data_IF_635039695728
#
_entry.id   IF_635039695728
#
_cell.length_a   1.000
_cell.length_b   1.000
_cell.length_c   1.000
_cell.angle_alpha   90.00
_cell.angle_beta   90.00
_cell.angle_gamma   90.00
#
_symmetry.space_group_name_H-M   'P 1'
#
loop_
_entity.id
_entity.type
_entity.pdbx_description
1 polymer ?
#
# COMPACT_ATOMS: atom_id res chain seq x y z
N UNK A 1 8.47 -0.70 19.60
CA UNK A 1 7.86 -1.84 19.23
C UNK A 1 7.25 -2.83 18.16
N UNK A 2 7.39 -3.63 18.41
CA UNK A 2 7.96 -4.36 17.01
C UNK A 2 6.72 -4.47 16.02
N UNK A 3 5.98 -4.59 15.00
CA UNK A 3 4.74 -5.16 14.54
C UNK A 3 3.54 -3.69 14.70
N UNK A 4 4.18 -2.78 14.88
CA UNK A 4 3.01 -1.29 15.53
C UNK A 4 3.54 -0.51 14.14
N UNK A 5 2.11 0.44 13.39
CA UNK A 5 2.41 1.49 12.99
C UNK A 5 2.14 2.44 13.55
N UNK A 6 2.81 4.14 13.22
CA UNK A 6 2.49 5.37 13.56
C UNK A 6 3.26 5.35 14.90
N UNK A 7 3.19 6.90 15.33
CA UNK A 7 3.90 6.72 16.59
C UNK A 7 3.07 7.71 17.69
N UNK A 8 2.30 8.73 17.46
CA UNK A 8 0.93 8.64 18.21
C UNK A 8 -0.21 8.18 18.02
N UNK A 9 -0.51 8.18 16.52
CA UNK A 9 -1.92 7.30 16.17
C UNK A 9 -0.80 5.96 16.32
N UNK A 10 -1.31 4.43 16.76
CA UNK A 10 -0.93 3.40 16.45
C UNK A 10 -1.88 2.24 16.19
N UNK A 11 -1.19 1.94 15.10
CA UNK A 11 -2.42 0.24 14.67
C UNK A 11 -0.93 -1.15 14.98
N UNK A 12 -1.75 -1.46 15.56
CA UNK A 12 -1.39 -2.99 15.63
C UNK A 12 -2.35 -4.32 14.89
N UNK A 13 -1.33 -4.93 14.01
CA UNK A 13 -2.71 -5.93 13.61
C UNK A 13 -2.08 -7.52 14.03
N UNK A 14 -3.20 -8.08 13.39
CA UNK A 14 -2.93 -9.72 13.89
C UNK A 14 -3.68 -10.35 12.80
N UNK A 15 -3.92 -11.90 13.09
CA UNK A 15 -3.89 -12.82 11.99
C UNK A 15 -2.94 -13.10 11.35
N UNK A 16 -3.85 -14.73 10.08
CA UNK A 16 -2.50 -14.98 8.93
C UNK A 16 -3.11 -15.20 7.84
N UNK A 17 -2.57 -15.47 6.47
CA UNK A 17 -3.44 -15.95 5.61
C UNK A 17 -4.46 -16.83 5.70
N UNK A 18 -4.38 -18.16 6.37
CA UNK A 18 -4.81 -19.24 6.66
C UNK A 18 -5.30 -19.61 7.97
N UNK A 19 -5.58 -18.57 8.93
CA UNK A 19 -6.02 -18.23 10.26
C UNK A 19 -7.50 -18.29 9.96
N UNK A 20 -8.32 -18.17 10.99
CA UNK A 20 -9.53 -17.64 10.91
C UNK A 20 -10.25 -16.06 10.64
N UNK A 21 -9.53 -15.80 11.04
CA UNK A 21 -9.62 -13.74 10.40
C UNK A 21 -8.30 -13.21 10.68
N UNK A 22 -8.57 -11.80 10.33
CA UNK A 22 -7.65 -10.48 10.67
C UNK A 22 -8.13 -10.08 11.18
N UNK A 23 -6.88 -9.16 11.95
CA UNK A 23 -7.81 -7.30 12.31
C UNK A 23 -6.66 -7.11 13.00
N UNK A 24 -7.32 -5.89 13.63
CA UNK A 24 -6.11 -4.83 14.38
C UNK A 24 -6.90 -4.45 15.30
N UNK A 25 -6.05 -3.20 15.71
CA UNK A 25 -6.74 -2.54 17.04
C UNK A 25 -5.65 -1.25 16.49
N UNK A 26 -6.78 0.07 16.65
CA UNK A 26 -6.17 1.40 16.46
C UNK A 26 -6.47 1.81 17.58
N UNK A 27 -5.04 2.22 18.22
CA UNK A 27 -4.96 3.58 20.15
C UNK A 27 -5.22 5.15 19.66
N UNK A 28 -5.54 5.68 20.28
CA UNK A 28 -5.01 7.60 20.38
C UNK A 28 -5.58 7.94 19.24
N UNK A 29 -6.72 7.18 19.31
CA UNK A 29 -8.13 7.98 17.94
C UNK A 29 -8.83 8.55 18.60
N UNK A 30 -9.12 9.92 18.37
CA UNK A 30 -10.12 11.21 19.07
C UNK A 30 -11.05 10.55 19.20
N UNK A 31 -12.11 10.64 20.51
CA UNK A 31 -13.50 10.83 20.60
C UNK A 31 -14.01 11.43 19.32
N UNK A 32 -15.28 11.29 18.99
CA UNK A 32 -16.65 12.26 18.42
C UNK A 32 -16.37 12.29 17.18
N UNK A 33 -15.35 11.50 16.86
CA UNK A 33 -15.14 11.19 14.70
C UNK A 33 -16.15 10.51 14.57
N UNK A 34 -17.35 10.98 13.34
CA UNK A 34 -18.05 10.02 12.88
C UNK A 34 -17.33 9.22 11.88
N UNK A 35 -17.85 8.26 12.09
CA UNK A 35 -17.36 7.39 10.75
C UNK A 35 -17.85 7.04 9.40
N UNK A 36 -17.86 6.78 8.46
CA UNK A 36 -18.56 6.02 7.03
C UNK A 36 -18.29 4.85 7.27
N UNK A 37 -18.81 4.07 7.69
CA UNK A 37 -18.60 2.52 7.44
C UNK A 37 -18.83 1.78 5.60
N UNK A 38 -19.57 2.67 5.09
CA UNK A 38 -19.68 1.83 3.67
C UNK A 38 -18.13 2.98 3.07
N UNK A 39 -17.49 4.15 3.34
CA UNK A 39 -16.33 4.62 2.50
C UNK A 39 -15.04 3.16 2.90
N UNK A 40 -15.17 2.72 4.25
CA UNK A 40 -14.18 1.97 5.06
C UNK A 40 -14.24 0.69 3.36
N UNK A 41 -15.85 0.27 3.22
CA UNK A 41 -16.06 -1.17 2.79
C UNK A 41 -16.21 -1.09 1.65
N UNK A 42 -16.05 0.29 0.54
CA UNK A 42 -15.58 0.82 -0.56
C UNK A 42 -14.22 0.32 -0.84
N UNK A 43 -13.05 0.93 0.09
CA UNK A 43 -11.81 1.03 0.13
C UNK A 43 -11.32 -0.63 0.12
N UNK A 44 -12.01 -1.26 0.94
CA UNK A 44 -12.18 -2.80 0.78
C UNK A 44 -12.21 -3.26 -0.09
N UNK A 45 -13.60 -3.44 -0.70
CA UNK A 45 -13.45 -3.35 -2.13
C UNK A 45 -12.61 -3.41 -3.02
N UNK A 46 -11.97 -1.74 -3.00
CA UNK A 46 -11.48 -1.74 -4.58
C UNK A 46 -9.82 -2.68 -4.05
N UNK A 47 -9.72 -3.16 -3.06
CA UNK A 47 -8.52 -3.40 -2.49
C UNK A 47 -8.82 -5.19 -2.90
N UNK A 48 -9.73 -5.80 -2.10
CA UNK A 48 -10.29 -7.41 -2.41
C UNK A 48 -9.87 -7.85 -3.94
N UNK A 49 -9.83 -9.50 -3.86
CA UNK A 49 -9.23 -9.98 -5.21
C UNK A 49 -10.68 -10.09 -5.98
N UNK A 50 -10.59 -10.74 -7.31
CA UNK A 50 -11.65 -11.06 -8.52
C UNK A 50 -12.57 -9.55 -8.67
N UNK A 51 -11.75 -8.68 -8.60
CA UNK A 51 -12.23 -7.39 -9.51
C UNK A 51 -12.30 -7.43 -10.92
N UNK A 52 -11.67 -7.93 -11.34
CA UNK A 52 -11.59 -7.80 -13.18
C UNK A 52 -10.52 -9.21 -13.68
N UNK A 53 -10.39 -8.97 -14.88
CA UNK A 53 -9.57 -10.75 -15.52
C UNK A 53 -8.13 -9.90 -15.13
N UNK A 54 -7.94 -9.41 -15.04
CA UNK A 54 -6.20 -8.81 -14.77
C UNK A 54 -6.04 -9.18 -13.51
N UNK A 55 -7.04 -9.66 -12.50
CA UNK A 55 -6.49 -9.75 -11.06
C UNK A 55 -6.77 -11.32 -10.76
N UNK A 56 -6.53 -11.71 -9.66
CA UNK A 56 -6.71 -13.28 -9.30
C UNK A 56 -8.31 -13.37 -9.46
N UNK A 57 -8.67 -14.53 -9.72
CA UNK A 57 -10.09 -14.80 -9.40
C UNK A 57 -10.63 -15.46 -8.00
N UNK A 58 -10.01 -14.61 -6.99
CA UNK A 58 -10.43 -15.52 -5.51
C UNK A 58 -11.77 -14.58 -5.08
N UNK A 59 -12.81 -15.14 -5.16
CA UNK A 59 -14.17 -14.08 -3.84
C UNK A 59 -13.86 -14.16 -2.67
N UNK A 60 -13.79 -13.12 -2.28
CA UNK A 60 -13.76 -12.34 -0.61
C UNK A 60 -14.59 -11.72 -0.36
N UNK A 61 -15.64 -11.56 0.89
CA UNK A 61 -16.44 -10.52 0.92
C UNK A 61 -15.90 -9.31 2.00
N UNK A 62 -14.62 -9.31 2.28
CA UNK A 62 -13.68 -8.97 3.52
C UNK A 62 -14.59 -7.53 4.07
N UNK A 63 -15.72 -8.43 4.44
CA UNK A 63 -16.55 -7.87 5.28
C UNK A 63 -15.72 -7.22 6.54
N UNK A 64 -15.91 -6.02 7.17
CA UNK A 64 -14.67 -5.67 8.26
C UNK A 64 -16.18 -5.65 9.53
N UNK A 65 -15.98 -6.21 10.81
CA UNK A 65 -16.59 -6.11 12.24
C UNK A 65 -15.75 -5.11 13.16
N UNK A 66 -16.85 -3.92 13.80
CA UNK A 66 -16.18 -3.72 14.83
C UNK A 66 -16.36 -3.88 16.00
N UNK A 67 -15.46 -4.39 16.94
CA UNK A 67 -15.79 -4.96 18.16
C UNK A 67 -15.68 -3.54 19.69
N UNK A 68 -15.08 -2.59 19.11
CA UNK A 68 -14.72 -1.62 20.07
C UNK A 68 -14.54 -0.68 19.65
N UNK A 69 -14.74 0.47 20.39
CA UNK A 69 -14.24 2.19 20.16
C UNK A 69 -15.16 2.89 19.34
N UNK A 70 -16.29 2.44 18.98
CA UNK A 70 -17.48 3.25 18.06
C UNK A 70 -18.68 2.26 18.92
N UNK A 71 -19.45 3.83 18.97
CA UNK A 71 -20.83 4.13 19.29
C UNK A 71 -21.78 5.06 18.96
N UNK A 72 -23.01 4.65 18.48
CA UNK A 72 -23.60 5.32 17.29
C UNK A 72 -23.10 5.78 16.22
N UNK A 73 -21.68 5.20 15.82
CA UNK A 73 -21.62 5.79 14.48
C UNK A 73 -20.12 6.64 14.77
N UNK A 74 -19.86 7.18 15.79
CA UNK A 74 -19.29 8.04 16.52
C UNK A 74 -17.74 6.92 16.92
N UNK A 75 -16.73 7.61 17.08
CA UNK A 75 -15.57 6.89 17.99
C UNK A 75 -15.48 7.63 19.37
N UNK A 76 -15.13 6.51 20.19
CA UNK A 76 -15.24 6.90 21.83
C UNK A 76 -14.09 7.46 22.37
N UNK A 77 -12.82 7.32 21.85
CA UNK A 77 -11.76 7.30 22.42
C UNK A 77 -10.53 6.54 23.16
N UNK A 78 -11.73 5.07 22.87
CA UNK A 78 -11.02 4.05 23.53
C UNK A 78 -10.74 3.11 22.27
N UNK A 79 -9.64 2.27 22.54
CA UNK A 79 -8.90 1.80 20.99
C UNK A 79 -9.92 1.01 20.16
N UNK A 80 -9.45 1.05 19.14
CA UNK A 80 -10.85 1.03 17.94
C UNK A 80 -10.28 -0.62 17.41
N UNK A 81 -11.16 -1.55 17.98
CA UNK A 81 -10.59 -3.16 17.52
C UNK A 81 -11.49 -3.57 16.44
N UNK A 82 -10.97 -4.13 15.48
CA UNK A 82 -11.85 -5.09 14.45
C UNK A 82 -11.41 -6.19 13.88
N UNK A 83 -12.71 -6.70 13.03
CA UNK A 83 -11.82 -8.14 12.32
C UNK A 83 -12.31 -8.68 10.88
N UNK A 84 -11.75 -9.25 10.32
CA UNK A 84 -12.33 -9.86 8.82
C UNK A 84 -12.38 -10.97 8.94
N UNK A 85 -13.67 -12.31 8.33
CA UNK A 85 -13.42 -13.37 8.82
C UNK A 85 -12.52 -13.64 7.30
N UNK A 86 -11.81 -14.96 7.31
CA UNK A 86 -11.43 -15.67 6.11
C UNK A 86 -11.81 -16.59 6.04
N UNK A 87 -13.01 -16.55 4.74
CA UNK A 87 -13.97 -17.42 4.26
C UNK A 87 -13.59 -18.13 3.75
N UNK A 88 -12.60 -18.43 2.53
CA UNK A 88 -12.12 -19.21 1.32
C UNK A 88 -10.70 -19.51 1.54
N UNK A 89 -10.47 -20.38 2.60
CA UNK A 89 -8.77 -20.80 3.01
C UNK A 89 -8.99 -22.06 2.14
N UNK A 90 -8.32 -22.53 0.47
CA UNK A 90 -7.86 -24.11 0.70
C UNK A 90 -6.42 -24.15 0.62
N UNK A 91 -6.46 -24.93 1.77
CA UNK A 91 -4.58 -25.36 2.35
C UNK A 91 -4.07 -26.71 1.93
N UNK A 92 -5.23 -27.26 0.75
CA UNK A 92 -4.85 -28.44 0.06
C UNK A 92 -3.34 -27.88 -1.14
N UNK A 93 -4.11 -27.12 -1.53
CA UNK A 93 -2.75 -25.80 -2.77
C UNK A 93 -1.79 -25.60 -2.08
N UNK A 94 -1.45 -25.69 -1.00
CA UNK A 94 -0.06 -25.53 -0.56
C UNK A 94 1.00 -26.91 0.36
N UNK A 95 0.24 -28.20 0.24
CA UNK A 95 1.10 -29.17 0.96
C UNK A 95 2.21 -29.45 0.33
N UNK A 96 2.76 -29.32 -0.80
CA UNK A 96 3.69 -29.09 -1.73
C UNK A 96 5.10 -28.22 -1.67
N UNK A 97 4.30 -27.03 -0.91
CA UNK A 97 5.60 -26.36 -0.17
C UNK A 97 5.91 -26.61 0.98
N UNK A 98 5.40 -27.50 2.19
CA UNK A 98 6.07 -27.79 3.17
C UNK A 98 6.90 -27.97 3.52
N UNK A 99 8.09 -28.40 2.09
CA UNK A 99 9.52 -28.47 2.55
C UNK A 99 10.40 -28.01 1.46
N UNK A 100 9.82 -27.17 0.56
CA UNK A 100 10.20 -26.15 -0.30
C UNK A 100 10.17 -24.80 -0.38
N UNK A 101 11.00 -24.12 -0.59
CA UNK A 101 11.07 -22.41 -1.09
C UNK A 101 10.90 -21.77 -1.71
N UNK A 102 9.63 -21.19 -2.25
CA UNK A 102 9.60 -20.19 -3.50
C UNK A 102 10.79 -19.33 -3.39
N UNK A 103 11.13 -19.24 -4.79
CA UNK A 103 12.29 -17.91 -5.39
C UNK A 103 11.38 -16.79 -5.24
N UNK A 104 12.31 -15.78 -4.12
CA UNK A 104 12.25 -14.42 -3.86
C UNK A 104 10.57 -14.25 -3.02
N UNK A 105 10.13 -15.43 -2.41
CA UNK A 105 9.01 -15.84 -1.09
C UNK A 105 9.82 -15.33 -0.13
N UNK A 106 8.81 -15.00 0.89
CA UNK A 106 9.11 -15.20 2.52
C UNK A 106 9.82 -16.38 2.86
N UNK A 107 9.02 -17.52 2.39
CA UNK A 107 9.72 -19.22 3.20
C UNK A 107 10.79 -19.51 3.73
N UNK A 108 11.64 -19.33 3.17
CA UNK A 108 13.47 -19.22 3.42
C UNK A 108 13.64 -18.71 4.23
N UNK A 109 13.38 -17.30 4.56
CA UNK A 109 13.46 -16.02 5.49
C UNK A 109 13.18 -16.26 6.99
N UNK A 110 11.63 -16.92 7.14
CA UNK A 110 10.59 -17.36 8.04
C UNK A 110 11.41 -18.55 8.85
N UNK A 111 11.96 -19.68 7.82
CA UNK A 111 12.63 -20.99 8.44
C UNK A 111 13.89 -20.14 9.36
N UNK A 112 14.62 -19.71 8.43
CA UNK A 112 15.96 -19.14 9.14
C UNK A 112 15.82 -18.07 10.46
N UNK A 113 14.43 -17.37 9.90
CA UNK A 113 14.63 -16.96 11.44
C UNK A 113 13.72 -16.93 13.03
N UNK A 114 12.86 -17.72 12.52
CA UNK A 114 11.75 -18.39 13.24
C UNK A 114 12.31 -19.91 13.88
N UNK A 115 12.48 -20.87 12.90
CA UNK A 115 12.93 -21.87 13.29
C UNK A 115 11.30 -22.85 12.56
N UNK A 116 9.98 -22.42 12.25
CA UNK A 116 8.93 -22.98 11.94
C UNK A 116 8.19 -21.86 11.68
N UNK A 117 7.65 -22.51 10.67
CA UNK A 117 6.37 -21.61 10.02
C UNK A 117 4.84 -22.58 9.33
N UNK A 118 4.06 -21.52 9.58
CA UNK A 118 2.32 -22.37 9.09
C UNK A 118 3.18 -22.12 7.30
N UNK A 119 3.19 -23.32 6.39
CA UNK A 119 3.70 -23.73 5.05
C UNK A 119 2.09 -23.27 4.55
N UNK A 120 0.81 -23.00 4.99
CA UNK A 120 -0.11 -23.50 4.52
C UNK A 120 -0.60 -21.66 3.43
N UNK A 121 0.56 -21.02 2.98
CA UNK A 121 0.27 -19.81 2.42
C UNK A 121 1.86 -19.03 2.95
N UNK A 122 1.20 -17.34 3.08
CA UNK A 122 2.33 -16.41 3.19
C UNK A 122 2.37 -16.41 4.94
N UNK A 123 1.26 -16.90 5.91
CA UNK A 123 1.24 -16.60 7.27
C UNK A 123 0.99 -15.12 7.49
N UNK A 124 1.58 -14.08 7.83
CA UNK A 124 1.92 -12.90 7.84
C UNK A 124 2.49 -12.10 7.03
N UNK A 125 3.22 -12.67 6.39
CA UNK A 125 3.92 -12.26 5.27
C UNK A 125 2.92 -11.81 3.89
N UNK A 126 1.85 -12.38 4.01
CA UNK A 126 0.75 -12.50 2.67
C UNK A 126 0.31 -11.58 2.81
N UNK A 127 0.42 -10.91 1.15
CA UNK A 127 -0.55 -9.52 0.89
C UNK A 127 -1.54 -9.17 1.26
N UNK A 128 -2.36 -10.29 2.15
CA UNK A 128 -4.44 -10.55 2.54
C UNK A 128 -3.99 -9.29 3.81
N UNK A 129 -2.83 -9.34 4.92
CA UNK A 129 -2.40 -8.97 5.63
C UNK A 129 -3.02 -7.41 5.68
N UNK A 130 -2.94 -6.62 4.48
CA UNK A 130 -3.17 -5.61 3.87
C UNK A 130 -4.42 -4.73 3.71
N UNK A 131 -5.05 -5.72 4.04
CA UNK A 131 -6.94 -5.59 4.27
C UNK A 131 -7.23 -4.89 5.64
N UNK A 132 -6.54 -5.08 6.82
CA UNK A 132 -6.31 -4.57 7.74
C UNK A 132 -5.55 -3.11 7.90
N UNK A 133 -4.32 -2.82 6.88
CA UNK A 133 -3.86 -1.49 6.48
C UNK A 133 -5.44 -0.61 6.13
N UNK A 134 -6.07 -0.88 5.35
CA UNK A 134 -6.74 -0.58 4.08
C UNK A 134 -7.94 -0.30 5.42
N UNK A 135 -8.31 -0.66 6.26
CA UNK A 135 -9.38 -0.47 7.54
C UNK A 135 -8.45 1.00 8.05
N UNK A 136 -7.53 0.41 8.61
CA UNK A 136 -6.94 1.18 9.50
C UNK A 136 -6.35 2.58 9.04
N UNK A 137 -6.03 2.74 7.81
CA UNK A 137 -6.12 4.04 6.71
C UNK A 137 -7.25 4.73 6.53
N UNK A 138 -8.27 3.70 6.14
CA UNK A 138 -9.45 4.44 5.71
C UNK A 138 -10.11 4.92 7.30
N UNK A 139 -9.74 4.59 7.93
CA UNK A 139 -10.36 5.34 9.67
C UNK A 139 -9.63 6.54 9.66
N UNK A 140 -8.40 6.59 9.59
CA UNK A 140 -7.25 7.65 9.67
C UNK A 140 -7.92 8.41 9.37
N UNK A 141 -8.48 8.63 7.70
CA UNK A 141 -8.92 9.36 6.18
C UNK A 141 -9.86 10.40 7.31
N UNK A 142 -10.91 10.03 8.24
CA UNK A 142 -11.44 11.22 8.81
C UNK A 142 -10.89 11.51 9.77
N UNK A 143 -10.01 12.01 10.34
CA UNK A 143 -8.94 13.01 10.52
C UNK A 143 -8.65 14.25 9.86
N UNK A 144 -8.81 13.99 8.46
CA UNK A 144 -8.47 14.57 7.85
C UNK A 144 -9.56 14.76 6.56
N UNK A 145 -10.64 15.53 6.96
CA UNK A 145 -12.03 16.05 5.70
C UNK A 145 -11.38 17.16 4.45
N UNK A 146 -10.46 17.53 4.65
CA UNK A 146 -9.57 18.28 3.55
C UNK A 146 -8.63 17.73 2.30
N UNK A 147 -8.06 16.79 3.19
CA UNK A 147 -7.00 16.15 2.32
C UNK A 147 -7.59 15.15 1.34
N UNK A 148 -6.53 15.42 0.22
CA UNK A 148 -7.61 14.14 -0.76
C UNK A 148 -6.21 13.39 -0.99
N UNK A 149 -6.46 12.01 -1.08
CA UNK A 149 -5.01 11.47 -1.87
C UNK A 149 -5.85 10.48 -2.91
N UNK A 150 -4.99 10.75 -3.93
CA UNK A 150 -5.09 10.04 -5.62
C UNK A 150 -3.69 8.74 -5.87
N UNK A 151 -4.08 7.73 -5.43
CA UNK A 151 -2.46 6.88 -6.10
C UNK A 151 -3.21 5.81 -7.35
N UNK A 152 -2.61 5.89 -7.92
CA UNK A 152 -2.81 5.54 -9.03
C UNK A 152 -1.71 4.55 -10.19
N UNK A 153 -1.62 3.78 -10.68
CA UNK A 153 -0.75 2.99 -11.42
C UNK A 153 -0.32 3.62 -12.71
N UNK A 154 0.86 4.31 -12.34
CA UNK A 154 1.66 5.13 -13.41
C UNK A 154 2.93 4.33 -14.24
N UNK A 155 3.05 3.30 -14.21
CA UNK A 155 3.89 2.08 -15.03
C UNK A 155 3.19 0.78 -14.96
N UNK A 156 3.55 -0.34 -15.86
CA UNK A 156 3.80 -1.64 -15.83
C UNK A 156 4.55 -1.98 -17.09
N UNK A 157 5.61 -2.72 -16.26
CA UNK A 157 6.26 -3.32 -16.81
C UNK A 157 7.80 -2.30 -17.47
N UNK A 158 7.89 -1.68 -18.75
CA UNK A 158 8.47 -0.81 -19.25
C UNK A 158 7.26 0.29 -19.79
N UNK A 159 5.86 0.19 -19.83
CA UNK A 159 4.81 1.29 -19.94
C UNK A 159 4.41 2.37 -18.96
N UNK A 160 4.86 3.40 -19.19
CA UNK A 160 4.81 4.16 -17.99
C UNK A 160 3.55 5.31 -18.81
N UNK A 161 3.25 5.94 -18.21
CA UNK A 161 1.90 7.05 -18.23
C UNK A 161 2.79 8.39 -18.31
N UNK A 162 3.01 9.05 -19.72
CA UNK A 162 4.12 10.13 -20.09
C UNK A 162 3.67 11.14 -19.35
N UNK A 163 1.89 11.50 -19.18
CA UNK A 163 1.73 12.80 -18.60
C UNK A 163 2.45 13.18 -17.25
N UNK A 164 2.85 14.20 -16.99
CA UNK A 164 3.50 14.58 -15.22
C UNK A 164 1.77 14.71 -14.65
N UNK A 165 1.80 14.19 -13.07
CA UNK A 165 0.21 14.41 -12.53
C UNK A 165 -0.15 15.71 -12.36
N UNK A 166 0.13 17.08 -12.77
CA UNK A 166 -0.71 17.64 -12.82
C UNK A 166 -2.12 17.96 -14.52
N UNK A 167 -1.42 16.95 -15.05
CA UNK A 167 -2.11 17.06 -16.38
C UNK A 167 -3.63 15.76 -16.65
N UNK A 168 -3.60 14.84 -15.39
CA UNK A 168 -4.07 14.05 -15.32
C UNK A 168 -5.77 14.51 -14.64
N UNK A 169 -6.78 13.63 -14.92
CA UNK A 169 -8.11 13.85 -14.37
C UNK A 169 -8.00 12.42 -13.65
N UNK A 170 -7.99 12.58 -12.03
CA UNK A 170 -7.81 11.52 -11.08
C UNK A 170 -9.07 11.26 -10.99
N UNK A 171 -10.66 11.54 -11.66
CA UNK A 171 -11.79 10.95 -11.18
C UNK A 171 -11.68 9.83 -12.33
N UNK A 172 -10.83 9.41 -13.36
CA UNK A 172 -10.34 8.19 -13.98
C UNK A 172 -9.72 6.92 -13.47
N UNK A 173 -9.57 7.50 -12.31
CA UNK A 173 -8.78 6.22 -11.82
C UNK A 173 -9.53 4.58 -11.47
N UNK A 174 -10.32 4.57 -11.12
CA UNK A 174 -11.16 3.56 -10.88
C UNK A 174 -12.06 3.75 -12.42
N UNK A 175 -12.25 3.59 -13.46
CA UNK A 175 -12.76 3.67 -14.75
C UNK A 175 -12.22 2.85 -15.68
N UNK A 176 -11.15 1.96 -15.24
CA UNK A 176 -10.05 0.77 -15.55
C UNK A 176 -9.80 -0.09 -14.93
N UNK A 177 -9.54 -1.48 -15.18
CA UNK A 177 -8.94 -2.28 -14.70
C UNK A 177 -7.72 -2.16 -13.79
N UNK A 178 -6.73 -1.44 -14.58
CA UNK A 178 -5.32 -1.53 -14.45
C UNK A 178 -5.05 -0.04 -13.09
N UNK A 179 -6.48 0.93 -13.53
CA UNK A 179 -6.21 1.87 -12.41
C UNK A 179 -5.07 3.17 -12.73
N UNK A 180 -4.95 2.93 -14.02
CA UNK A 180 -4.43 4.38 -14.50
C UNK A 180 -5.26 5.35 -15.93
N UNK A 181 -5.23 6.53 -14.97
CA UNK A 181 -6.28 7.62 -15.18
C UNK A 181 -5.77 8.38 -16.59
N UNK A 182 -4.91 7.74 -17.77
CA UNK A 182 -4.79 8.13 -18.82
C UNK A 182 -5.20 7.04 -20.19
N UNK A 183 -6.34 6.79 -20.56
CA UNK A 183 -6.76 5.61 -20.95
C UNK A 183 -5.90 5.01 -22.15
N UNK A 184 -5.60 5.49 -23.21
CA UNK A 184 -4.35 5.26 -23.99
C UNK A 184 -3.06 4.25 -23.52
N UNK A 185 -2.76 4.83 -22.31
CA UNK A 185 -1.75 3.90 -21.20
C UNK A 185 -2.21 3.24 -20.57
N UNK A 186 -3.62 3.09 -20.47
CA UNK A 186 -4.15 1.72 -19.53
C UNK A 186 -4.32 0.99 -20.24
N UNK A 187 -4.87 0.50 -21.68
CA UNK A 187 -5.06 0.04 -22.45
C UNK A 187 -3.72 -0.87 -22.96
N UNK A 188 -2.83 -0.33 -23.09
CA UNK A 188 -1.37 -0.41 -23.09
C UNK A 188 -0.83 -1.66 -21.95
N UNK A 189 -0.91 -1.06 -20.68
CA UNK A 189 -0.69 -1.64 -19.15
C UNK A 189 -1.57 -3.00 -19.49
N UNK A 190 -2.65 -2.94 -19.59
CA UNK A 190 -3.52 -4.22 -19.28
C UNK A 190 -2.99 -5.33 -20.67
N UNK A 191 -2.92 -4.67 -22.18
CA UNK A 191 -2.42 -5.56 -22.55
C UNK A 191 -0.81 -6.31 -22.31
N UNK A 192 -0.30 -5.65 -21.81
CA UNK A 192 0.92 -5.84 -21.24
C UNK A 192 1.04 -7.15 -19.86
N UNK A 193 0.25 -6.56 -19.05
CA UNK A 193 -0.81 -7.37 -17.86
C UNK A 193 -0.85 -8.94 -18.88
N UNK A 194 -1.39 -9.25 -19.62
CA UNK A 194 -2.35 -10.23 -20.08
C UNK A 194 -1.00 -11.31 -20.90
N UNK A 195 -0.30 -10.55 -21.49
CA UNK A 195 0.78 -10.57 -22.56
C UNK A 195 1.41 -11.81 -21.22
N UNK A 196 1.70 -11.10 -19.90
CA UNK A 196 2.73 -12.00 -18.73
C UNK A 196 1.81 -13.10 -18.37
N UNK A 197 0.75 -12.61 -18.03
CA UNK A 197 -0.27 -13.80 -17.80
C UNK A 197 -0.37 -15.23 -18.82
N UNK A 198 -0.66 -14.92 -20.26
CA UNK A 198 -0.55 -15.93 -20.85
C UNK A 198 0.66 -16.79 -21.03
N UNK A 199 1.66 -15.87 -20.45
CA UNK A 199 3.17 -16.87 -20.42
C UNK A 199 3.24 -17.20 -18.90
N UNK A 200 2.45 -17.73 -17.70
CA UNK A 200 2.37 -17.89 -16.80
C UNK A 200 3.26 -17.07 -16.18
N UNK A 201 3.59 -16.07 -16.87
CA UNK A 201 4.90 -15.21 -15.82
C UNK A 201 4.07 -13.81 -15.09
N UNK A 202 4.46 -12.79 -14.69
CA UNK A 202 4.25 -11.67 -13.62
C UNK A 202 5.01 -10.40 -14.33
N UNK A 203 4.33 -9.11 -13.52
CA UNK A 203 4.61 -8.48 -14.25
C UNK A 203 4.79 -7.10 -12.93
N UNK A 204 6.05 -6.23 -12.43
CA UNK A 204 5.61 -5.22 -12.01
C UNK A 204 5.09 -3.80 -12.45
N UNK A 205 5.93 -3.29 -11.51
CA UNK A 205 5.95 -1.40 -12.11
C UNK A 205 5.79 -0.10 -11.18
N UNK A 206 5.08 1.06 -11.04
CA UNK A 206 5.03 1.68 -10.01
C UNK A 206 3.89 2.19 -9.74
N UNK A 207 3.18 2.56 -8.61
CA UNK A 207 2.10 3.75 -8.39
C UNK A 207 2.85 5.15 -8.00
N UNK A 208 2.27 5.31 -8.72
CA UNK A 208 2.47 7.88 -8.06
C UNK A 208 1.20 7.95 -7.36
N UNK A 209 0.97 8.25 -5.78
CA UNK A 209 0.46 9.13 -5.13
C UNK A 209 0.69 10.56 -5.19
N UNK A 210 -0.51 11.03 -5.17
CA UNK A 210 -0.65 12.27 -5.07
C UNK A 210 -1.69 12.92 -3.77
N UNK A 211 -0.94 13.85 -3.12
CA UNK A 211 -1.74 14.18 -1.68
C UNK A 211 -2.14 15.60 -1.88
N UNK A 212 -3.21 16.04 -1.96
CA UNK A 212 -3.65 17.66 -2.12
C UNK A 212 -4.08 18.33 -0.81
N UNK A 213 -3.62 19.45 -0.50
CA UNK A 213 -4.78 19.96 0.54
C UNK A 213 -3.88 19.41 1.85
N UNK A 214 -2.87 19.13 1.99
CA UNK A 214 -1.97 18.65 3.16
C UNK A 214 -1.79 19.35 3.68
N UNK A 215 -1.92 19.53 5.70
CA UNK A 215 -1.72 20.77 6.16
C UNK A 215 -0.22 21.15 6.26
N UNK A 216 0.49 22.54 6.39
CA UNK A 216 1.29 22.96 6.67
C UNK A 216 1.97 22.40 7.84
N UNK A 217 3.31 22.21 8.04
CA UNK A 217 3.67 21.56 9.37
C UNK A 217 3.63 20.42 9.88
N UNK A 218 3.29 19.39 8.98
CA UNK A 218 3.04 17.87 9.36
C UNK A 218 4.73 17.54 8.86
N UNK A 219 4.90 16.54 10.13
CA UNK A 219 6.53 16.10 10.05
C UNK A 219 7.67 16.30 10.89
N UNK A 220 8.60 15.93 11.14
CA UNK A 220 9.67 16.48 11.85
C UNK A 220 11.18 17.13 11.32
N UNK A 221 12.05 18.04 11.73
CA UNK A 221 13.29 18.48 11.06
C UNK A 221 14.12 16.85 10.90
N UNK A 222 13.83 16.29 12.21
CA UNK A 222 15.45 15.39 12.27
C UNK A 222 14.29 13.90 12.88
N UNK A 223 14.80 12.78 12.17
CA UNK A 223 14.25 11.35 12.42
C UNK A 223 12.98 11.32 11.34
N UNK A 224 11.82 12.02 12.16
CA UNK A 224 10.67 11.84 11.74
C UNK A 224 10.14 12.45 10.93
N UNK A 225 10.82 12.78 10.08
CA UNK A 225 10.62 13.60 8.60
C UNK A 225 9.55 13.05 8.07
N UNK A 226 8.46 13.43 7.66
CA UNK A 226 7.50 13.16 6.63
C UNK A 226 7.40 12.40 5.51
N UNK A 227 8.46 12.33 4.48
CA UNK A 227 8.97 11.63 3.82
C UNK A 227 9.35 10.49 4.47
N UNK A 228 10.65 10.26 5.49
CA UNK A 228 10.63 9.55 6.11
C UNK A 228 9.86 8.39 6.45
N UNK A 229 8.49 8.70 7.14
CA UNK A 229 7.48 8.00 7.44
C UNK A 229 6.54 7.51 6.32
N UNK A 230 6.48 8.18 5.24
CA UNK A 230 5.91 8.00 4.18
C UNK A 230 6.66 6.62 3.47
N UNK A 231 7.93 7.09 3.33
CA UNK A 231 8.76 5.68 2.79
C UNK A 231 8.72 4.73 3.83
N UNK A 232 8.88 4.21 5.30
CA UNK A 232 8.96 3.19 6.06
C UNK A 232 7.46 2.83 5.50
N UNK A 233 6.18 3.29 5.54
CA UNK A 233 4.85 3.02 5.51
C UNK A 233 5.00 2.15 3.96
N UNK A 234 5.35 2.99 3.13
CA UNK A 234 5.55 2.13 1.69
C UNK A 234 6.01 1.24 1.60
N UNK A 235 7.47 1.15 2.24
CA UNK A 235 8.51 -0.21 2.01
C UNK A 235 8.21 -0.84 2.87
N UNK A 236 7.22 -0.91 3.57
CA UNK A 236 6.38 -1.88 4.52
C UNK A 236 5.66 -2.71 3.84
N UNK A 237 5.32 -2.14 2.49
CA UNK A 237 3.81 -2.84 1.34
C UNK A 237 4.37 -3.96 0.52
N UNK A 238 3.78 -5.20 0.82
CA UNK A 238 4.82 -6.48 0.54
C UNK A 238 5.03 -6.12 -1.48
N UNK A 239 5.95 -6.90 -1.57
CA UNK A 239 6.60 -6.87 -3.45
C UNK A 239 6.88 -5.21 -3.63
N UNK A 240 6.56 -4.50 -2.09
CA UNK A 240 7.67 -3.02 -2.90
C UNK A 240 8.95 -3.13 -2.84
N UNK A 241 9.73 -2.34 -3.43
CA UNK A 241 11.17 -2.30 -3.85
C UNK A 241 11.69 -1.11 -4.02
N UNK A 242 10.85 0.15 -3.91
CA UNK A 242 11.67 1.56 -4.20
C UNK A 242 10.50 2.25 -3.94
N UNK A 243 10.95 3.85 -3.06
CA UNK A 243 10.27 4.42 -2.64
C UNK A 243 10.95 6.18 -2.87
N UNK A 244 10.20 6.54 -3.93
CA UNK A 244 11.11 8.54 -3.93
C UNK A 244 9.79 9.12 -4.01
N UNK A 245 10.52 10.36 -3.83
CA UNK A 245 9.67 11.65 -3.70
C UNK A 245 9.87 12.96 -4.28
N UNK A 246 9.26 13.66 -4.84
CA UNK A 246 9.13 15.09 -5.79
C UNK A 246 9.99 14.19 -6.84
N UNK A 247 11.38 14.94 -7.04
CA UNK A 247 11.63 14.93 -8.57
C UNK A 247 12.62 13.59 -8.31
N UNK A 248 12.67 13.17 -6.95
CA UNK A 248 13.45 11.90 -6.74
C UNK A 248 14.73 11.70 -7.22
N UNK A 249 15.06 10.60 -8.30
CA UNK A 249 16.48 10.09 -8.87
C UNK A 249 16.41 11.11 -10.14
N UNK A 250 15.59 11.94 -10.30
CA UNK A 250 15.70 12.28 -11.45
C UNK A 250 16.50 14.31 -10.95
N UNK A 251 16.02 14.31 -9.35
CA UNK A 251 16.72 15.69 -9.29
C UNK A 251 18.11 15.55 -8.79
N UNK A 252 18.13 14.45 -8.52
CA UNK A 252 19.82 14.32 -8.78
C UNK A 252 21.00 14.08 -9.42
N UNK A 253 20.26 14.18 -10.81
CA UNK A 253 20.93 14.89 -12.05
C UNK A 253 20.75 16.53 -12.37
N UNK A 254 19.92 17.09 -11.84
CA UNK A 254 19.66 18.59 -11.76
C UNK A 254 20.78 19.36 -11.12
N UNK A 255 21.54 20.60 -11.58
CA UNK A 255 21.76 21.82 -11.19
C UNK A 255 21.08 22.00 -9.49
N UNK A 256 21.55 22.75 -8.60
CA UNK A 256 20.98 23.35 -7.32
C UNK A 256 20.06 24.31 -8.27
N UNK A 257 20.79 25.15 -8.59
CA UNK A 257 19.41 26.42 -9.50
C UNK A 257 18.25 25.89 -10.20
N UNK A 258 18.39 24.61 -10.16
CA UNK A 258 17.40 24.40 -11.61
C UNK A 258 16.51 23.23 -10.57
N UNK A 259 16.82 22.61 -9.58
CA UNK A 259 16.22 22.01 -8.38
C UNK A 259 15.43 22.82 -7.61
N UNK A 260 16.19 24.25 -7.31
CA UNK A 260 15.33 24.91 -6.17
C UNK A 260 13.72 25.41 -6.48
N UNK A 261 12.63 25.17 -5.37
CA UNK A 261 11.77 25.52 -5.86
C UNK A 261 11.58 26.76 -5.33
N UNK A 262 11.48 28.37 -6.18
CA UNK A 262 11.46 29.02 -6.27
C UNK A 262 10.37 30.25 -5.53
N UNK A 263 10.22 30.34 -4.04
CA UNK A 263 8.77 31.01 -3.73
C UNK A 263 8.31 32.32 -4.31
N UNK A 264 7.05 31.88 -4.85
CA UNK A 264 5.80 33.04 -4.95
C UNK A 264 5.47 33.99 -3.29
N UNK A 265 5.32 35.14 -3.42
CA UNK A 265 4.55 36.21 -2.08
C UNK A 265 3.74 35.41 -1.22
N UNK A 266 2.70 34.63 -1.86
CA UNK A 266 1.99 33.57 -1.30
C UNK A 266 2.15 32.83 -0.29
N UNK A 267 4.05 31.86 -0.52
CA UNK A 267 4.53 31.26 0.30
C UNK A 267 4.13 29.79 -0.28
N UNK A 268 3.51 29.39 -1.77
CA UNK A 268 3.94 28.44 -2.60
C UNK A 268 5.35 28.72 -3.43
N UNK A 269 5.38 27.85 -4.23
CA UNK A 269 6.49 27.51 -4.99
C UNK A 269 6.20 27.67 -6.38
N UNK A 270 7.06 28.45 -6.85
CA UNK A 270 6.87 28.16 -9.00
C UNK A 270 6.79 26.78 -9.60
N UNK A 271 7.70 26.02 -8.79
CA UNK A 271 8.03 24.62 -9.01
C UNK A 271 8.08 23.22 -7.66
N UNK A 272 7.89 22.12 -7.96
CA UNK A 272 7.34 21.26 -6.55
C UNK A 272 8.37 19.92 -6.49
N UNK A 273 9.64 20.39 -6.94
CA UNK A 273 10.73 19.13 -6.77
C UNK A 273 11.47 18.69 -5.89
N UNK A 274 10.67 19.37 -4.50
CA UNK A 274 10.55 19.09 -3.32
C UNK A 274 9.66 17.72 -2.92
N UNK A 275 8.27 17.93 -3.84
CA UNK A 275 7.15 17.33 -3.72
C UNK A 275 6.66 17.70 -2.09
N UNK A 276 6.23 18.75 -1.63
CA UNK A 276 5.38 19.27 -1.36
C UNK A 276 6.33 18.99 0.46
N UNK A 277 7.63 18.67 0.45
CA UNK A 277 8.07 18.44 1.53
C UNK A 277 9.41 19.16 1.79
N UNK A 278 9.77 20.18 2.70
CA UNK A 278 10.66 20.75 2.75
C UNK A 278 11.64 21.00 4.47
N UNK A 279 13.06 20.60 4.49
CA UNK A 279 13.24 19.84 5.72
C UNK A 279 12.60 18.66 6.38
N UNK A 280 11.66 18.14 6.12
CA UNK A 280 11.17 16.81 6.64
C UNK A 280 9.33 17.27 6.74
N UNK A 281 8.81 18.37 6.39
CA UNK A 281 7.92 19.08 6.94
C UNK A 281 7.01 19.38 5.93
N UNK A 282 5.55 19.13 6.07
CA UNK A 282 5.05 19.55 4.69
C UNK A 282 4.96 21.32 4.43
N UNK A 283 5.16 21.70 3.39
CA UNK A 283 5.24 23.02 2.83
C UNK A 283 3.96 23.74 2.66
N UNK A 284 2.49 22.76 2.06
CA UNK A 284 1.36 23.19 1.85
C UNK A 284 1.57 23.11 0.10
N UNK A 285 2.39 22.58 -0.56
CA UNK A 285 2.38 22.46 -2.10
C UNK A 285 1.77 20.57 -1.59
N UNK A 286 1.38 20.19 -2.97
CA UNK A 286 0.92 18.79 -3.39
C UNK A 286 2.01 18.01 -2.93
N UNK A 287 2.03 17.01 -2.04
CA UNK A 287 3.19 15.62 -2.12
C UNK A 287 3.15 14.95 -3.08
N UNK A 288 3.88 14.55 -3.58
CA UNK A 288 3.58 13.55 -4.63
C UNK A 288 4.82 12.77 -4.36
N UNK A 289 4.62 11.31 -4.84
CA UNK A 289 6.50 10.42 -4.52
C UNK A 289 5.34 8.99 -5.35
N UNK A 290 6.77 7.93 -5.85
CA UNK A 290 6.13 7.04 -6.08
C UNK A 290 6.66 5.63 -5.68
N UNK A 291 5.80 4.49 -5.45
CA UNK A 291 6.46 3.46 -4.81
C UNK A 291 6.44 2.21 -6.24
N UNK A 292 7.79 1.33 -6.02
CA UNK A 292 8.12 0.84 -7.05
C UNK A 292 7.74 -1.08 -6.22
N UNK A 293 7.00 -1.41 -7.46
CA UNK A 293 6.73 -3.11 -7.23
C UNK A 293 7.53 -3.67 -7.98
N UNK A 294 8.24 -4.87 -7.69
CA UNK A 294 8.40 -6.04 -8.16
C UNK A 294 7.72 -6.94 -8.75
N UNK A 295 7.45 -7.77 -9.66
CA UNK A 295 6.64 -9.03 -9.89
C UNK A 295 6.50 -10.09 -9.07
N UNK A 296 5.37 -10.88 -9.10
CA UNK A 296 4.29 -11.79 -7.84
C UNK A 296 5.42 -12.66 -8.20
N UNK A 297 6.40 -13.20 -7.06
CA UNK A 297 7.18 -14.32 -6.80
C UNK A 297 6.95 -15.48 -7.45
N UNK A 298 5.62 -15.92 -7.17
CA UNK A 298 4.62 -17.10 -7.29
C UNK A 298 4.24 -17.14 -8.84
N UNK A 299 4.71 -18.19 -9.63
CA UNK A 299 5.32 -17.74 -11.40
C UNK A 299 4.30 -19.57 -11.41
N UNK A 300 3.67 -19.51 -12.69
CA UNK A 300 2.46 -20.23 -12.97
C UNK A 300 3.27 -21.47 -14.04
N UNK A 301 4.83 -21.37 -14.43
CA UNK A 301 5.90 -21.96 -15.28
C UNK A 301 6.97 -22.63 -13.90
N UNK A 302 7.85 -23.57 -14.46
CA UNK A 302 8.60 -24.31 -13.16
C UNK A 302 9.55 -23.20 -13.18
N UNK A 303 10.47 -23.55 -11.79
CA UNK A 303 11.59 -22.36 -11.57
C UNK A 303 12.34 -23.91 -11.07
N UNK A 304 13.68 -23.03 -10.79
CA UNK A 304 14.45 -24.17 -10.26
C UNK A 304 14.45 -23.74 -8.77
N UNK A 305 14.41 -24.41 -7.58
CA UNK A 305 14.97 -23.78 -6.12
C UNK A 305 15.06 -24.41 -5.60
N UNK A 306 15.25 -25.15 -4.26
CA UNK A 306 15.48 -25.81 -2.98
C UNK A 306 14.50 -26.30 -2.22
N UNK A 307 14.73 -27.78 -1.64
CA UNK A 307 13.77 -27.93 -0.36
C UNK A 307 14.94 -27.41 1.16
N UNK A 308 14.12 -27.99 2.08
CA UNK A 308 14.89 -27.32 3.57
C UNK A 308 15.82 -28.33 3.78
N UNK A 309 16.29 -29.57 3.00
CA UNK A 309 17.49 -30.03 3.10
C UNK A 309 18.42 -29.58 2.30
N UNK A 310 17.86 -28.91 1.29
CA UNK A 310 19.05 -27.70 0.21
C UNK A 310 19.75 -28.81 -0.89
N UNK A 311 18.44 -30.19 -1.70
CA UNK A 311 18.31 -30.16 -2.46
C UNK A 311 17.92 -29.23 -3.56
N UNK A 312 18.43 -29.21 -5.17
CA UNK A 312 17.85 -28.99 -6.15
C UNK A 312 16.30 -29.78 -6.21
N UNK A 313 15.52 -28.94 -6.60
CA UNK A 313 13.97 -29.27 -7.10
C UNK A 313 13.84 -28.18 -8.10
N UNK A 314 12.50 -29.06 -8.93
CA UNK A 314 11.72 -28.03 -9.96
C UNK A 314 10.50 -27.47 -9.15
N UNK A 315 10.14 -26.35 -8.97
CA UNK A 315 8.77 -26.26 -8.28
C UNK A 315 8.38 -24.99 -9.38
N UNK A 316 6.39 -25.02 -9.39
CA UNK A 316 5.78 -24.86 -10.21
C UNK A 316 4.76 -24.51 -9.41
N UNK A 317 4.14 -23.24 -9.46
CA UNK A 317 3.15 -22.27 -8.46
C UNK A 317 1.98 -22.75 -9.18
N UNK A 318 1.25 -23.25 -8.05
CA UNK A 318 -0.20 -23.55 -7.92
C UNK A 318 -1.07 -22.95 -7.71
N UNK A 319 -2.58 -22.84 -8.18
CA UNK A 319 -3.82 -22.03 -7.87
C UNK A 319 -3.72 -20.57 -8.68
N UNK A 320 -4.42 -19.55 -8.15
CA UNK A 320 -4.87 -18.54 -8.42
C UNK A 320 -4.33 -17.17 -8.25
N UNK A 321 -3.27 -16.71 -8.56
CA UNK A 321 -1.92 -15.56 -8.67
C UNK A 321 -2.86 -14.68 -9.54
N UNK A 322 -2.29 -13.28 -8.79
CA UNK A 322 -2.11 -12.13 -9.80
C UNK A 322 -0.95 -12.01 -11.04
N UNK A 323 -1.25 -11.69 -11.90
CA UNK A 323 -0.29 -11.29 -12.62
C UNK A 323 0.35 -10.32 -12.41
N UNK A 324 -0.64 -9.02 -11.91
CA UNK A 324 0.28 -7.96 -11.49
C UNK A 324 -0.68 -7.53 -9.89
N UNK A 325 0.38 -7.16 -9.27
CA UNK A 325 -0.33 -6.60 -7.88
C UNK A 325 -0.71 -5.10 -7.83
N UNK A 326 0.10 -4.30 -8.73
CA UNK A 326 -0.36 -3.17 -8.93
C UNK A 326 -1.96 -2.54 -8.62
N UNK A 327 -2.96 -2.99 -9.07
CA UNK A 327 -4.24 -2.51 -9.11
C UNK A 327 -4.72 -2.59 -8.14
N UNK A 328 -4.67 -3.53 -7.23
CA UNK A 328 -4.59 -4.31 -5.61
C UNK A 328 -3.77 -2.95 -5.16
N UNK A 329 -2.51 -2.67 -5.17
CA UNK A 329 -2.05 -2.05 -4.28
C UNK A 329 -2.54 -0.36 -4.10
N UNK A 330 -2.91 -0.10 -5.06
CA UNK A 330 -3.41 1.19 -4.84
C UNK A 330 -4.27 1.54 -4.07
N UNK A 331 -5.05 0.97 -3.12
CA UNK A 331 -6.21 1.61 -2.32
C UNK A 331 -4.91 1.28 -0.87
N UNK A 332 -3.97 -0.14 -0.97
CA UNK A 332 -2.83 0.33 0.14
C UNK A 332 -2.23 1.42 -0.05
N UNK A 333 -1.88 2.00 -1.08
CA UNK A 333 -1.18 3.47 -0.74
C UNK A 333 -1.74 4.57 -0.17
N UNK A 334 -3.32 4.25 -0.94
CA UNK A 334 -3.85 5.68 -0.42
C UNK A 334 -3.80 5.34 1.19
N UNK A 335 -4.52 4.33 1.64
CA UNK A 335 -4.76 4.13 3.03
C UNK A 335 -3.32 4.57 3.95
N UNK A 336 -2.35 3.83 3.53
CA UNK A 336 -1.47 3.90 4.89
C UNK A 336 -1.13 5.50 4.35
N UNK A 337 -1.13 6.61 3.41
CA UNK A 337 -0.86 7.71 3.25
C UNK A 337 -1.42 8.14 3.71
N UNK A 338 -3.03 8.07 3.99
CA UNK A 338 -4.06 8.95 5.01
C UNK A 338 -3.21 8.60 6.50
N UNK A 339 -3.15 7.46 7.12
CA UNK A 339 -2.43 6.43 8.27
C UNK A 339 -1.01 7.97 8.78
N UNK A 340 -0.38 7.45 7.82
CA UNK A 340 0.73 8.73 7.97
C UNK A 340 0.40 10.09 8.10
N UNK A 341 -0.13 10.74 7.57
CA UNK A 341 -0.68 12.29 7.72
C UNK A 341 -1.47 12.33 8.48
N UNK A 342 -2.41 11.50 9.41
CA UNK A 342 -3.38 11.85 10.47
C UNK A 342 -2.48 11.32 11.92
N UNK A 343 -1.65 10.42 11.58
CA UNK A 343 -0.51 10.31 12.68
C UNK A 343 0.12 11.57 13.18
N UNK A 344 0.74 11.81 12.30
CA UNK A 344 1.84 13.73 11.95
C UNK A 344 0.59 14.43 12.41
N UNK A 345 -0.52 14.19 12.04
CA UNK A 345 -1.73 15.77 12.06
C UNK A 345 -1.80 15.93 13.79
N UNK A 346 -1.86 14.61 14.21
CA UNK A 346 -2.52 14.59 15.71
C UNK A 346 -1.38 14.66 16.85
N UNK A 347 0.04 14.66 16.47
CA UNK A 347 1.35 14.78 17.00
C UNK A 347 1.29 16.57 16.50
N UNK A 348 0.65 17.11 15.78
CA UNK A 348 1.36 18.72 15.52
C UNK A 348 0.16 19.29 16.35
N UNK A 349 -1.31 19.02 16.42
CA UNK A 349 -2.29 19.37 17.37
C UNK A 349 -2.04 19.38 18.66
N UNK A 350 -1.18 18.55 19.56
CA UNK A 350 -1.24 18.20 20.98
C UNK A 350 0.45 19.76 20.86
N UNK A 351 0.77 20.01 19.98
CA UNK A 351 1.41 21.12 20.16
C UNK A 351 1.39 22.46 20.10
N UNK A 352 0.31 22.91 19.34
CA UNK A 352 -0.52 23.85 19.62
C UNK A 352 -1.33 23.74 20.89
N UNK A 353 -0.96 25.14 21.54
CA UNK A 353 -1.51 26.11 22.66
C UNK A 353 -2.40 26.58 21.95
#
# INVERSE_FOLDING_TARGET
>A
MFGTLGNYLTFSSFGESHGEAYGGILTNFPAGVKIDFDEIQHQLNRRKPGQSAIVTQRKEADEVRFLSGIFEGKTTGMPIGFLVENENQKTKDYEHLARAYRPSHADYTYDQKFGFRDYRGGGRSSARETLNWVVAGTLAKHLLPEVEIYSYVSSVGEISCPKPYQELDFSKIDENEVRCPDETTAKLMIERIEQARKKGDTVGGTITCVIKNAPKGLGEPVFNKLHAELGKAMLGINACKGFEYGAGFEGAKMSGSAQNDIFNADGTTKTNYSGGIQGGISNGMDIYFRVAFKPVSTLMMPQESIDNAGNIIKLEGKGRHDPCVLPRAVPIVDALSAFVLADMYLIEKQRKI
#
